data_IF_841415452256
#
_entry.id   IF_841415452256
#
_cell.length_a   1.000
_cell.length_b   1.000
_cell.length_c   1.000
_cell.angle_alpha   90.00
_cell.angle_beta   90.00
_cell.angle_gamma   90.00
#
_symmetry.space_group_name_H-M   'P 1'
#
loop_
_entity.id
_entity.type
_entity.pdbx_description
1 polymer ?
#
# COMPACT_ATOMS: atom_id res chain seq x y z
N UNK A 1 9.70 -30.56 -27.88
CA UNK A 1 8.84 -30.90 -26.71
C UNK A 1 7.64 -30.20 -26.97
N UNK A 2 6.48 -30.38 -27.04
CA UNK A 2 4.91 -30.32 -26.88
C UNK A 2 4.75 -30.32 -25.27
N UNK A 3 4.46 -29.21 -24.69
CA UNK A 3 3.69 -29.87 -23.78
C UNK A 3 2.06 -29.45 -24.27
N UNK A 4 1.04 -30.82 -23.86
CA UNK A 4 0.23 -31.00 -23.85
C UNK A 4 -0.93 -30.09 -23.08
N UNK A 5 -1.95 -29.27 -23.85
CA UNK A 5 -3.43 -28.46 -22.51
C UNK A 5 -4.32 -29.50 -22.14
N UNK A 6 -4.33 -29.74 -21.16
CA UNK A 6 -5.55 -30.48 -20.26
C UNK A 6 -6.35 -29.57 -20.11
N UNK A 7 -7.21 -29.78 -20.52
CA UNK A 7 -8.78 -28.64 -20.67
C UNK A 7 -10.05 -29.59 -19.76
N UNK A 8 -9.97 -28.77 -18.32
CA UNK A 8 -10.73 -29.30 -17.47
C UNK A 8 -11.76 -28.13 -17.56
N UNK A 9 -13.40 -28.55 -17.95
CA UNK A 9 -14.72 -27.87 -17.68
C UNK A 9 -14.99 -27.47 -16.29
N UNK A 10 -15.52 -26.18 -16.02
CA UNK A 10 -15.77 -25.85 -14.99
C UNK A 10 -17.54 -25.73 -15.19
N UNK A 11 -18.35 -27.05 -14.98
CA UNK A 11 -19.61 -27.25 -15.15
C UNK A 11 -20.27 -26.53 -14.18
N UNK A 12 -21.41 -25.30 -14.85
CA UNK A 12 -22.09 -24.96 -13.61
C UNK A 12 -22.70 -25.48 -12.85
N UNK A 13 -22.48 -24.98 -11.55
CA UNK A 13 -23.79 -25.64 -10.13
C UNK A 13 -24.91 -24.18 -9.97
N UNK A 14 -25.70 -24.14 -10.36
CA UNK A 14 -27.10 -22.80 -10.23
C UNK A 14 -27.39 -23.52 -9.14
N UNK A 15 -27.18 -23.67 -7.96
CA UNK A 15 -28.40 -23.69 -7.35
C UNK A 15 -28.98 -22.31 -6.38
N UNK A 16 -30.47 -22.40 -7.21
CA UNK A 16 -31.88 -21.57 -6.59
C UNK A 16 -31.47 -21.70 -4.71
N UNK A 17 -31.50 -20.85 -3.87
CA UNK A 17 -32.38 -20.70 -3.19
C UNK A 17 -33.09 -19.49 -2.42
N UNK A 18 -34.37 -19.41 -2.19
CA UNK A 18 -35.42 -17.81 -2.02
C UNK A 18 -35.77 -18.45 -0.66
N UNK A 19 -35.73 -17.84 0.70
CA UNK A 19 -36.41 -16.86 1.53
C UNK A 19 -35.71 -15.75 2.10
N UNK A 20 -36.21 -15.04 2.77
CA UNK A 20 -37.42 -14.42 3.26
C UNK A 20 -36.96 -14.04 4.58
N UNK A 21 -37.05 -12.28 4.61
CA UNK A 21 -36.67 -11.79 5.63
C UNK A 21 -37.72 -11.76 6.37
N UNK A 22 -37.71 -10.86 8.18
CA UNK A 22 -36.57 -9.97 8.41
C UNK A 22 -35.81 -9.53 9.25
N UNK A 23 -35.44 -9.28 10.01
CA UNK A 23 -35.31 -9.14 11.93
C UNK A 23 -34.02 -8.69 12.15
N UNK A 24 -34.29 -7.17 12.45
CA UNK A 24 -33.46 -6.09 13.49
C UNK A 24 -34.25 -5.59 14.65
N UNK A 25 -33.71 -5.40 15.78
CA UNK A 25 -32.42 -5.05 15.96
C UNK A 25 -31.97 -5.66 17.42
N UNK A 26 -30.53 -5.46 17.75
CA UNK A 26 -30.16 -5.22 19.27
C UNK A 26 -28.95 -4.46 19.04
N UNK A 27 -28.78 -3.09 19.51
CA UNK A 27 -27.59 -2.67 19.88
C UNK A 27 -26.40 -2.90 20.26
N UNK A 28 -25.57 -2.23 19.59
CA UNK A 28 -24.21 -1.90 19.97
C UNK A 28 -23.83 -0.93 20.34
N UNK A 29 -23.57 -0.40 21.14
CA UNK A 29 -23.29 0.98 21.50
C UNK A 29 -22.02 1.38 20.65
N UNK A 30 -21.96 2.69 19.79
CA UNK A 30 -21.09 3.57 19.49
C UNK A 30 -20.95 4.18 20.27
N UNK A 31 -19.38 4.36 20.82
CA UNK A 31 -18.84 5.18 21.08
C UNK A 31 -18.79 7.06 20.70
N UNK A 32 -19.62 8.07 21.00
CA UNK A 32 -19.69 8.93 20.32
C UNK A 32 -18.31 9.82 20.94
N UNK A 33 -17.43 10.17 20.39
CA UNK A 33 -16.48 11.35 20.48
C UNK A 33 -17.27 12.74 20.73
N UNK A 34 -16.77 13.28 21.28
CA UNK A 34 -17.47 14.62 21.55
C UNK A 34 -17.15 15.81 19.95
N UNK A 35 -18.36 16.00 19.94
CA UNK A 35 -18.52 17.82 19.30
C UNK A 35 -18.09 18.59 20.03
N UNK A 36 -17.06 19.14 19.98
CA UNK A 36 -16.94 20.36 20.79
C UNK A 36 -17.60 21.61 20.19
N UNK A 37 -18.57 22.19 20.03
CA UNK A 37 -18.74 23.07 19.58
C UNK A 37 -17.84 24.23 19.85
N UNK A 38 -17.01 24.84 18.64
CA UNK A 38 -16.29 26.00 19.55
C UNK A 38 -17.38 27.37 18.75
N UNK A 39 -17.21 28.02 19.88
CA UNK A 39 -18.05 29.69 19.57
C UNK A 39 -17.18 30.30 18.71
N UNK A 40 -17.74 31.42 18.09
CA UNK A 40 -17.06 32.20 17.07
C UNK A 40 -16.24 33.08 17.61
N UNK A 41 -15.30 33.79 16.19
CA UNK A 41 -13.96 34.44 17.21
C UNK A 41 -14.08 35.58 17.46
N UNK A 42 -13.37 36.03 18.25
CA UNK A 42 -13.34 37.62 18.80
C UNK A 42 -12.63 38.47 17.41
N UNK A 43 -13.39 39.29 17.09
CA UNK A 43 -12.38 40.07 16.11
C UNK A 43 -11.26 40.57 16.55
N UNK A 44 -10.28 40.99 15.95
CA UNK A 44 -9.14 41.88 15.86
C UNK A 44 -8.16 41.77 14.80
N UNK A 45 -7.36 42.79 14.46
CA UNK A 45 -6.85 43.61 13.59
C UNK A 45 -6.59 43.07 11.98
N UNK A 46 -7.34 43.73 11.21
CA UNK A 46 -6.93 43.40 9.91
C UNK A 46 -5.17 44.19 9.75
N UNK A 47 -4.14 43.36 9.42
CA UNK A 47 -2.54 43.62 9.21
C UNK A 47 -2.04 41.94 9.32
N UNK A 48 -1.94 41.26 8.54
CA UNK A 48 -0.62 40.54 8.79
C UNK A 48 -1.17 40.07 7.15
N UNK A 49 -0.61 40.66 5.92
CA UNK A 49 -0.63 39.81 4.83
C UNK A 49 -0.49 38.59 5.37
N UNK A 50 -0.41 37.43 4.71
CA UNK A 50 0.13 36.07 4.76
C UNK A 50 1.41 36.27 3.92
N UNK A 51 2.20 36.43 4.79
CA UNK A 51 3.70 36.07 4.23
C UNK A 51 3.71 35.06 2.81
N UNK A 52 3.56 34.72 2.04
CA UNK A 52 4.09 33.67 1.01
C UNK A 52 4.62 32.42 1.66
N UNK A 53 4.52 31.45 1.87
CA UNK A 53 5.20 30.28 1.52
C UNK A 53 6.68 29.89 0.81
N UNK A 54 6.95 30.97 0.25
CA UNK A 54 7.96 31.37 -0.97
C UNK A 54 9.45 31.29 -0.50
N UNK A 55 9.72 30.83 0.51
CA UNK A 55 11.49 31.36 0.65
C UNK A 55 12.02 29.77 0.17
N UNK A 56 13.21 30.16 -0.55
CA UNK A 56 14.05 28.96 -0.73
C UNK A 56 14.10 27.99 0.55
N UNK A 57 14.49 28.32 1.97
CA UNK A 57 14.35 27.77 3.25
C UNK A 57 13.04 26.92 3.33
N UNK A 58 11.85 27.21 3.07
CA UNK A 58 10.76 26.68 2.93
C UNK A 58 10.60 25.63 2.12
N UNK A 59 11.12 25.68 0.84
CA UNK A 59 11.16 24.52 -0.09
C UNK A 59 12.30 23.60 -0.39
N UNK A 60 13.68 24.36 0.37
CA UNK A 60 14.35 22.80 1.31
C UNK A 60 14.18 21.73 2.37
N UNK A 61 13.15 22.37 3.17
CA UNK A 61 12.43 21.56 4.14
C UNK A 61 11.64 21.11 3.93
N UNK A 62 10.70 21.33 2.93
CA UNK A 62 9.84 20.25 1.55
C UNK A 62 10.39 19.22 1.17
N UNK A 63 11.62 19.88 0.45
CA UNK A 63 11.92 18.11 -0.23
C UNK A 63 12.80 17.45 1.13
N UNK A 64 13.26 17.62 2.06
CA UNK A 64 13.97 16.93 3.45
C UNK A 64 12.79 15.81 3.81
N UNK A 65 11.11 16.73 3.91
CA UNK A 65 9.88 16.21 4.44
C UNK A 65 9.83 14.89 3.37
N UNK A 66 9.62 15.46 2.24
CA UNK A 66 9.60 14.34 1.19
C UNK A 66 10.31 13.40 1.20
N UNK A 67 11.52 13.68 1.22
CA UNK A 67 12.66 12.45 1.41
C UNK A 67 12.17 10.98 2.23
N UNK A 68 11.84 12.08 3.49
CA UNK A 68 12.05 11.01 5.02
C UNK A 68 10.52 10.46 4.43
N UNK A 69 9.75 11.06 4.16
CA UNK A 69 8.20 10.49 3.57
C UNK A 69 8.61 9.44 2.35
N UNK A 70 9.57 8.92 1.58
CA UNK A 70 10.01 8.12 0.54
C UNK A 70 10.45 6.83 1.58
N UNK A 71 11.29 7.15 2.17
CA UNK A 71 12.40 6.27 3.11
C UNK A 71 11.07 5.18 3.76
N UNK A 72 10.13 5.85 4.37
CA UNK A 72 8.72 5.58 5.03
C UNK A 72 8.04 4.48 3.90
N UNK A 73 7.70 5.15 2.55
CA UNK A 73 6.99 4.27 1.63
C UNK A 73 8.43 3.02 1.59
N UNK A 74 9.28 3.46 1.22
CA UNK A 74 10.31 2.32 1.04
C UNK A 74 10.21 1.21 2.15
N UNK A 75 9.98 1.12 3.30
CA UNK A 75 9.77 0.83 4.36
C UNK A 75 8.54 -0.17 4.38
N UNK A 76 7.41 0.52 4.08
CA UNK A 76 6.42 -0.15 3.91
C UNK A 76 6.10 -1.02 2.61
N UNK A 77 6.76 -0.96 1.88
CA UNK A 77 6.87 -1.81 0.51
C UNK A 77 7.38 -2.85 0.73
N UNK A 78 8.63 -2.71 1.14
CA UNK A 78 9.01 -4.05 2.20
C UNK A 78 8.67 -4.55 3.25
N UNK A 79 7.95 -4.09 3.87
CA UNK A 79 7.23 -4.73 4.43
C UNK A 79 5.92 -5.89 4.50
N UNK A 80 5.48 -4.56 2.91
CA UNK A 80 4.38 -5.90 2.15
C UNK A 80 4.81 -6.61 0.92
N UNK A 81 6.00 -7.14 0.68
CA UNK A 81 6.60 -8.01 0.42
C UNK A 81 7.06 -8.99 0.96
N UNK A 82 7.70 -8.77 2.37
CA UNK A 82 7.93 -9.72 3.36
C UNK A 82 6.40 -10.56 3.62
N UNK A 83 5.34 -9.43 4.13
CA UNK A 83 3.89 -10.11 3.93
C UNK A 83 3.74 -11.01 3.07
N UNK A 84 3.70 -10.66 2.08
CA UNK A 84 3.20 -11.71 0.12
C UNK A 84 4.33 -12.73 0.48
N UNK A 85 5.27 -12.60 0.29
CA UNK A 85 6.40 -13.96 0.95
C UNK A 85 5.80 -14.93 1.93
N UNK A 86 5.18 -14.41 3.09
CA UNK A 86 4.81 -15.43 4.17
C UNK A 86 3.48 -15.95 3.59
N UNK A 87 2.79 -14.95 2.93
CA UNK A 87 1.29 -15.84 2.81
C UNK A 87 1.60 -16.39 2.00
N UNK A 88 2.40 -16.59 0.63
CA UNK A 88 3.03 -17.75 0.06
C UNK A 88 3.33 -18.73 0.87
N UNK A 89 4.17 -18.83 1.39
CA UNK A 89 4.87 -20.13 2.21
C UNK A 89 3.70 -20.37 3.22
N UNK A 90 2.93 -19.91 3.63
CA UNK A 90 1.65 -20.30 4.34
C UNK A 90 0.46 -21.18 3.87
N UNK A 91 0.13 -20.50 2.45
CA UNK A 91 -0.49 -21.17 0.98
C UNK A 91 0.24 -22.61 0.98
N UNK A 92 1.28 -22.47 0.34
CA UNK A 92 2.26 -23.99 0.58
C UNK A 92 2.00 -24.60 1.40
N UNK A 93 2.61 -24.58 2.71
CA UNK A 93 1.93 -25.32 3.69
C UNK A 93 0.16 -25.66 4.02
N UNK A 94 -0.89 -24.71 3.57
CA UNK A 94 -1.85 -25.57 3.22
C UNK A 94 -2.74 -26.65 2.46
N UNK A 95 -2.12 -26.21 1.48
CA UNK A 95 -1.88 -27.17 0.00
C UNK A 95 -1.35 -28.76 0.37
N UNK A 96 0.04 -28.49 0.89
CA UNK A 96 0.46 -29.51 1.19
C UNK A 96 -0.33 -30.64 2.54
N UNK A 97 -0.86 -29.80 3.54
CA UNK A 97 -1.85 -30.74 4.34
C UNK A 97 -3.05 -30.79 3.44
N UNK A 98 -3.57 -30.02 2.93
CA UNK A 98 -5.24 -30.63 1.95
C UNK A 98 -4.70 -31.43 0.88
N UNK A 99 -3.50 -32.00 0.79
CA UNK A 99 -2.82 -33.33 -0.31
C UNK A 99 -2.86 -34.53 0.66
N UNK A 100 -2.19 -34.04 1.86
CA UNK A 100 -2.30 -35.34 2.90
C UNK A 100 -3.79 -35.72 3.37
N UNK A 101 -4.95 -34.67 3.50
CA UNK A 101 -6.00 -35.35 4.00
C UNK A 101 -6.36 -36.00 3.06
N UNK A 102 -6.60 -35.47 1.33
CA UNK A 102 -6.58 -36.53 0.43
C UNK A 102 -6.43 -37.81 0.41
N UNK A 103 -4.83 -37.93 0.13
CA UNK A 103 -4.33 -39.15 0.34
C UNK A 103 -5.11 -40.17 1.73
N UNK A 104 -5.63 -39.39 2.53
CA UNK A 104 -5.72 -40.21 3.67
C UNK A 104 -7.15 -40.84 3.70
N UNK A 105 -7.77 -39.42 2.90
CA UNK A 105 -9.45 -40.18 1.92
C UNK A 105 -9.32 -41.26 1.26
N UNK A 106 -8.31 -41.01 0.31
CA UNK A 106 -8.47 -41.88 -0.72
C UNK A 106 -7.68 -43.87 0.00
N UNK A 107 -7.12 -43.53 0.55
CA UNK A 107 -6.80 -44.78 1.35
C UNK A 107 -7.82 -45.26 2.36
N UNK A 108 -8.71 -44.78 2.84
CA UNK A 108 -10.20 -45.18 3.47
C UNK A 108 -10.98 -45.76 2.10
N UNK A 109 -11.31 -45.14 0.98
CA UNK A 109 -11.56 -45.62 0.14
C UNK A 109 -11.21 -47.24 -0.50
N UNK A 110 -10.09 -47.09 -0.25
CA UNK A 110 -9.16 -48.30 -1.03
C UNK A 110 -9.26 -49.36 -0.24
N UNK A 111 -9.53 -48.99 1.05
CA UNK A 111 -10.19 -49.67 2.60
C UNK A 111 -10.80 -50.61 2.28
N UNK A 112 -12.02 -49.52 1.72
CA UNK A 112 -13.59 -50.04 1.46
C UNK A 112 -13.63 -50.87 0.21
N UNK A 113 -12.60 -50.34 -0.75
CA UNK A 113 -13.04 -51.13 -2.24
C UNK A 113 -12.45 -52.65 -1.80
N UNK A 114 -11.17 -52.56 -0.92
CA UNK A 114 -11.11 -54.52 -0.79
C UNK A 114 -11.49 -54.95 0.10
N UNK A 115 -12.49 -54.54 0.98
CA UNK A 115 -13.17 -55.18 1.58
C UNK A 115 -14.64 -56.20 0.83
N UNK A 116 -14.88 -55.03 -0.15
CA UNK A 116 -16.14 -55.35 -1.44
C UNK A 116 -15.94 -56.29 -2.09
N UNK A 117 -14.39 -56.70 -1.98
CA UNK A 117 -13.27 -57.54 -3.34
C UNK A 117 -13.00 -58.98 -2.40
N UNK A 118 -12.92 -58.62 -1.26
CA UNK A 118 -12.69 -60.42 -0.40
C UNK A 118 -13.38 -61.41 0.20
N UNK A 119 -13.56 -62.13 -0.67
CA UNK A 119 -14.93 -63.28 -0.28
C UNK A 119 -14.63 -63.98 1.54
N UNK A 120 -13.51 -63.62 1.87
CA UNK A 120 -13.15 -64.59 3.33
C UNK A 120 -12.49 -63.33 4.41
N UNK A 121 -13.64 -62.98 5.09
CA UNK A 121 -13.57 -62.71 6.58
C UNK A 121 -14.46 -61.42 6.42
N UNK A 122 -14.98 -60.68 5.53
CA UNK A 122 -16.37 -59.91 5.64
C UNK A 122 -17.18 -59.66 7.00
N UNK A 123 -16.78 -58.81 7.56
CA UNK A 123 -17.79 -58.26 9.47
C UNK A 123 -18.48 -57.24 8.75
N UNK A 124 -19.74 -57.30 8.86
CA UNK A 124 -20.63 -56.04 8.74
C UNK A 124 -20.24 -54.47 9.69
N UNK A 125 -19.78 -55.12 10.85
CA UNK A 125 -18.95 -53.77 11.49
C UNK A 125 -18.04 -53.20 11.33
N UNK A 126 -16.73 -53.83 10.18
CA UNK A 126 -15.91 -53.07 10.17
C UNK A 126 -16.10 -52.40 8.37
N UNK A 127 -17.40 -52.70 8.21
CA UNK A 127 -18.08 -51.77 6.51
C UNK A 127 -18.54 -50.58 7.64
N UNK A 128 -19.25 -50.77 8.64
CA UNK A 128 -19.92 -49.02 9.28
C UNK A 128 -19.02 -48.33 9.46
N UNK A 129 -17.64 -49.32 10.60
CA UNK A 129 -16.28 -48.32 10.82
C UNK A 129 -15.71 -47.47 9.64
N UNK A 130 -15.78 -48.07 8.94
CA UNK A 130 -15.44 -47.76 7.67
C UNK A 130 -15.84 -46.57 6.90
N UNK A 131 -17.11 -46.82 6.66
CA UNK A 131 -18.23 -45.76 6.67
C UNK A 131 -18.04 -44.52 7.21
N UNK A 132 -17.91 -44.52 8.31
CA UNK A 132 -17.61 -43.25 9.39
C UNK A 132 -16.18 -42.73 9.47
N UNK A 133 -15.25 -43.45 9.26
CA UNK A 133 -13.45 -42.91 9.03
C UNK A 133 -13.79 -42.20 7.44
N UNK A 134 -14.45 -42.57 6.21
CA UNK A 134 -14.32 -41.96 5.02
C UNK A 134 -15.10 -40.75 5.23
N UNK A 135 -16.50 -40.86 5.93
CA UNK A 135 -17.50 -39.39 6.34
C UNK A 135 -16.61 -38.53 6.74
N UNK A 136 -15.52 -38.66 7.88
CA UNK A 136 -14.67 -38.09 8.61
C UNK A 136 -13.52 -37.37 7.82
N UNK A 137 -13.11 -38.62 6.96
CA UNK A 137 -12.04 -37.58 5.94
C UNK A 137 -12.43 -36.89 5.01
N UNK A 138 -13.75 -37.52 4.18
CA UNK A 138 -14.22 -36.37 3.54
C UNK A 138 -14.53 -34.93 3.78
N UNK A 139 -14.84 -35.23 5.41
CA UNK A 139 -15.23 -33.74 6.15
C UNK A 139 -14.22 -32.86 6.50
N UNK A 140 -12.78 -33.58 6.89
CA UNK A 140 -11.72 -33.01 6.94
C UNK A 140 -11.16 -32.59 5.42
N UNK A 141 -10.87 -33.49 4.46
CA UNK A 141 -10.56 -33.02 3.30
C UNK A 141 -11.48 -31.78 2.24
N UNK A 142 -12.70 -31.66 2.99
CA UNK A 142 -13.16 -30.44 2.39
C UNK A 142 -13.35 -28.92 3.23
N UNK A 143 -12.74 -29.31 4.40
CA UNK A 143 -12.01 -28.51 5.45
C UNK A 143 -10.73 -27.32 4.50
N UNK A 144 -10.20 -28.88 4.34
CA UNK A 144 -8.73 -28.47 4.47
C UNK A 144 -8.64 -27.38 3.12
N UNK A 145 -10.09 -27.97 1.90
CA UNK A 145 -10.44 -27.38 0.53
C UNK A 145 -10.40 -26.17 0.72
N UNK A 146 -11.47 -25.77 1.48
CA UNK A 146 -12.22 -24.01 1.94
C UNK A 146 -10.83 -23.35 2.72
N UNK A 147 -9.78 -24.05 3.44
CA UNK A 147 -8.70 -23.00 3.76
C UNK A 147 -7.89 -23.08 2.81
N UNK A 148 -7.19 -23.43 1.82
CA UNK A 148 -6.43 -23.34 0.71
C UNK A 148 -7.24 -22.10 -0.20
N UNK A 149 -8.38 -22.55 -0.31
CA UNK A 149 -9.35 -21.14 -1.33
C UNK A 149 -9.15 -19.96 -0.15
N UNK A 150 -9.69 -19.83 1.10
CA UNK A 150 -8.67 -18.69 1.69
C UNK A 150 -7.52 -18.39 1.65
N UNK A 151 -6.51 -18.85 1.88
CA UNK A 151 -5.18 -19.12 1.69
C UNK A 151 -4.77 -18.33 0.09
N UNK A 152 -4.93 -18.54 -0.92
CA UNK A 152 -5.29 -18.45 -2.04
C UNK A 152 -5.61 -16.49 -2.16
N UNK A 153 -6.89 -16.25 -1.57
CA UNK A 153 -7.24 -15.05 -1.40
C UNK A 153 -6.46 -14.29 -0.63
N UNK A 154 -6.12 -14.56 0.56
CA UNK A 154 -5.31 -13.62 1.02
C UNK A 154 -3.57 -13.46 0.79
N UNK A 155 -3.02 -14.16 -0.42
CA UNK A 155 -1.96 -14.38 -1.42
C UNK A 155 -2.58 -13.14 -1.86
N UNK A 156 -3.46 -12.72 -2.99
CA UNK A 156 -3.72 -12.40 -3.77
C UNK A 156 -3.89 -10.90 -3.26
N UNK A 157 -4.72 -11.12 -2.12
CA UNK A 157 -5.04 -9.17 -1.55
C UNK A 157 -3.37 -8.80 -1.02
N UNK A 158 -2.66 -9.89 -0.18
CA UNK A 158 -1.12 -9.24 -0.01
C UNK A 158 -0.46 -8.95 -1.39
N UNK A 159 -0.75 -9.59 -2.68
CA UNK A 159 0.19 -9.18 -3.90
C UNK A 159 -0.86 -7.83 -4.41
N UNK A 160 -1.94 -7.72 -4.07
CA UNK A 160 -2.50 -6.24 -4.54
C UNK A 160 -1.83 -5.46 -3.82
N UNK A 161 -1.43 -5.57 -2.05
CA UNK A 161 -0.84 -4.68 -0.89
C UNK A 161 0.34 -4.35 -1.58
N UNK A 162 1.07 -4.68 -1.95
CA UNK A 162 2.66 -5.13 -2.67
C UNK A 162 2.06 -3.74 -3.97
N UNK A 163 1.65 -4.21 -4.66
CA UNK A 163 1.04 -3.23 -5.78
C UNK A 163 0.82 -2.29 -5.70
N UNK A 164 0.07 -1.64 -4.82
CA UNK A 164 -0.54 -0.38 -3.95
C UNK A 164 0.77 0.23 -3.57
N UNK A 165 1.31 -0.10 -2.51
CA UNK A 165 2.75 0.49 -2.14
C UNK A 165 3.57 0.77 -2.76
N UNK A 166 3.84 0.12 -4.29
CA UNK A 166 4.85 0.01 -5.17
C UNK A 166 4.26 1.63 -5.91
N UNK A 167 2.86 1.73 -5.83
CA UNK A 167 2.29 3.01 -6.62
C UNK A 167 2.57 4.47 -5.80
N UNK A 168 2.41 4.38 -4.50
CA UNK A 168 2.48 5.18 -3.63
C UNK A 168 4.18 5.25 -3.62
N UNK A 169 5.08 4.98 -3.64
CA UNK A 169 6.08 4.96 -4.10
C UNK A 169 6.63 5.91 -4.85
N UNK A 170 5.85 5.27 -5.94
CA UNK A 170 6.38 6.32 -7.29
C UNK A 170 5.81 7.60 -7.80
N UNK A 171 4.43 7.32 -6.95
CA UNK A 171 3.75 9.09 -6.83
C UNK A 171 4.75 9.73 -5.72
N UNK A 172 4.78 9.34 -4.27
CA UNK A 172 5.79 9.67 -4.06
C UNK A 172 7.49 10.21 -4.71
N UNK A 173 8.28 10.02 -5.58
CA UNK A 173 8.78 10.14 -5.79
C UNK A 173 8.58 11.40 -7.00
N UNK A 174 7.95 11.23 -7.73
CA UNK A 174 7.78 12.11 -8.75
C UNK A 174 7.14 13.57 -7.88
N UNK A 175 6.56 13.59 -6.67
CA UNK A 175 5.97 14.86 -5.94
C UNK A 175 7.36 14.85 -5.25
N UNK A 176 8.58 14.23 -4.82
CA UNK A 176 9.77 14.99 -4.46
C UNK A 176 10.43 15.61 -5.76
N UNK A 177 10.44 15.07 -6.63
CA UNK A 177 10.82 15.90 -7.84
C UNK A 177 10.67 17.33 -7.94
N UNK A 178 9.22 17.15 -7.95
CA UNK A 178 8.32 18.67 -8.33
C UNK A 178 8.49 19.47 -7.24
N UNK A 179 8.93 18.81 -6.41
CA UNK A 179 9.78 19.83 -5.19
C UNK A 179 10.89 20.00 -5.65
N UNK A 180 11.89 19.49 -5.27
CA UNK A 180 13.09 19.98 -6.01
C UNK A 180 13.17 20.37 -7.30
N UNK A 181 12.97 20.29 -7.78
CA UNK A 181 12.97 21.11 -9.46
C UNK A 181 12.17 22.53 -9.04
N UNK A 182 11.31 22.76 -8.36
CA UNK A 182 10.85 24.35 -7.73
C UNK A 182 11.93 24.67 -7.18
N UNK A 183 12.46 23.88 -6.58
CA UNK A 183 13.49 24.44 -5.22
C UNK A 183 14.81 24.93 -6.43
N UNK A 184 15.17 23.98 -7.65
CA UNK A 184 16.35 24.46 -7.97
C UNK A 184 16.14 25.61 -9.11
N UNK A 185 14.69 25.81 -9.53
CA UNK A 185 14.32 27.35 -10.12
C UNK A 185 14.71 28.15 -9.31
N UNK A 186 13.81 28.75 -7.99
CA UNK A 186 14.03 29.58 -6.78
C UNK A 186 15.54 29.95 -7.02
N UNK A 187 16.40 28.48 -6.24
CA UNK A 187 18.04 29.03 -6.19
C UNK A 187 18.73 29.66 -7.65
N UNK A 188 18.35 29.37 -8.64
CA UNK A 188 18.51 29.86 -9.64
C UNK A 188 18.40 31.29 -10.48
N UNK A 189 16.65 31.80 -9.94
CA UNK A 189 16.41 32.95 -9.94
C UNK A 189 16.84 33.75 -8.81
N UNK A 190 16.83 33.40 -7.46
CA UNK A 190 17.44 34.11 -6.18
C UNK A 190 19.31 34.46 -6.82
N UNK A 191 20.24 33.78 -7.59
CA UNK A 191 21.10 33.87 -7.79
C UNK A 191 21.45 34.63 -9.34
N UNK A 192 19.94 34.68 -10.15
CA UNK A 192 20.49 35.81 -11.20
C UNK A 192 20.70 37.33 -10.68
N UNK A 193 19.59 37.32 -10.19
CA UNK A 193 19.24 38.75 -9.33
C UNK A 193 20.05 39.37 -8.55
N UNK A 194 21.07 38.48 -7.70
CA UNK A 194 22.39 38.56 -6.69
C UNK A 194 22.77 38.90 -7.91
N UNK A 195 23.27 38.80 -8.77
CA UNK A 195 24.35 38.70 -10.04
C UNK A 195 24.04 40.00 -10.27
N UNK A 196 22.76 40.01 -10.76
CA UNK A 196 22.74 42.05 -11.54
C UNK A 196 22.26 42.48 -10.91
N UNK A 197 22.30 42.99 -8.92
CA UNK A 197 21.98 43.56 -8.28
C UNK A 197 24.14 44.10 -7.69
N UNK A 198 24.55 42.64 -7.67
CA UNK A 198 26.03 43.42 -7.43
C UNK A 198 26.38 43.86 -8.91
N UNK A 199 26.03 43.81 -10.58
CA UNK A 199 26.71 44.68 -11.42
C UNK A 199 26.07 46.07 -11.06
N UNK A 200 24.96 46.14 -10.75
CA UNK A 200 24.64 47.68 -10.45
C UNK A 200 25.47 48.17 -9.44
N UNK A 201 25.96 47.74 -8.37
CA UNK A 201 26.33 48.49 -7.18
C UNK A 201 27.70 48.49 -7.69
N UNK A 202 28.34 47.76 -8.57
CA UNK A 202 29.53 47.95 -8.94
C UNK A 202 29.25 48.91 -9.92
N UNK A 203 28.52 49.33 -10.98
CA UNK A 203 28.52 50.26 -11.36
C UNK A 203 28.48 51.86 -10.74
N UNK A 204 27.42 51.91 -9.56
CA UNK A 204 27.16 53.12 -8.53
C UNK A 204 28.48 53.38 -8.32
N UNK A 205 29.57 52.20 -7.67
CA UNK A 205 30.38 52.46 -6.97
C UNK A 205 31.84 53.03 -8.04
N UNK A 206 31.39 52.66 -8.99
CA UNK A 206 32.58 53.26 -10.03
C UNK A 206 32.21 54.53 -10.26
N UNK A 207 31.23 55.02 -10.30
CA UNK A 207 30.62 56.45 -10.81
C UNK A 207 30.98 56.99 -9.44
N UNK A 208 30.75 56.66 -8.45
CA UNK A 208 31.48 57.19 -6.92
C UNK A 208 32.69 57.59 -7.22
N UNK A 209 33.47 56.85 -7.76
CA UNK A 209 34.71 56.84 -7.27
C UNK A 209 34.99 58.28 -8.43
N UNK A 210 34.32 58.17 -9.56
CA UNK A 210 34.83 58.85 -10.45
C UNK A 210 34.69 60.27 -10.43
N UNK A 211 33.31 60.62 -9.48
CA UNK A 211 32.79 61.84 -8.98
C UNK A 211 33.64 62.15 -8.01
N UNK A 212 34.00 61.17 -6.94
CA UNK A 212 34.98 61.70 -5.89
C UNK A 212 36.54 61.87 -6.76
N UNK A 213 37.02 61.56 -7.42
CA UNK A 213 38.08 61.90 -8.49
C UNK A 213 38.60 62.69 -8.82
N UNK A 214 37.20 63.84 -9.48
CA UNK A 214 36.98 65.00 -9.81
C UNK A 214 37.59 66.08 -8.51
N UNK A 215 38.87 66.59 -9.02
CA UNK A 215 39.15 67.85 -8.02
C UNK A 215 37.77 69.08 -8.55
N UNK A 216 37.69 69.63 -7.28
CA UNK A 216 37.01 70.93 -7.04
C UNK A 216 37.04 72.07 -8.07
N UNK A 217 36.41 72.18 -9.45
CA UNK A 217 36.42 73.30 -10.44
C UNK A 217 35.70 74.75 -9.59
N UNK A 218 36.50 75.02 -8.47
CA UNK A 218 36.18 76.89 -7.98
C UNK A 218 35.34 77.39 -9.11
N UNK A 219 34.02 77.90 -8.78
CA UNK A 219 33.97 78.95 -9.47
C UNK A 219 34.52 79.66 -10.02
N UNK A 220 35.27 80.36 -10.64
CA UNK A 220 36.25 81.29 -11.22
C UNK A 220 34.97 82.53 -11.09
N UNK A 221 34.87 83.23 -10.19
CA UNK A 221 34.50 84.32 -9.49
C UNK A 221 34.43 85.64 -10.46
N UNK A 222 34.03 86.25 -11.38
CA UNK A 222 33.74 86.86 -12.01
C UNK A 222 33.52 88.37 -11.19
#
# INVERSE_FOLDING_TARGET
MRWRTARIGASRWRGRLRTGAPGRPRRAQARRAAVATWDGPPSLPSSRRPRPMSSTRGWRTLVRLKERRLEQLDAALDAARAQARQQQQQLETLMADADGCRAREDAQRARLDALAGTAAGFRPSDLVTLQHLLEEAARTTQAAAKRVQEGERQVEAARQAVQSAQHARRRGEQQRDGCRQRLDTLLRTEQAAQDDQQDEEAEEASVARLLAARPDRQPEAA
#
